data_IF_432283801851
#
_entry.id   IF_432283801851
#
_cell.length_a   1.000
_cell.length_b   1.000
_cell.length_c   1.000
_cell.angle_alpha   90.00
_cell.angle_beta   90.00
_cell.angle_gamma   90.00
#
_symmetry.space_group_name_H-M   'P 1'
#
loop_
_entity.id
_entity.type
_entity.pdbx_description
1 polymer ?
#
# COMPACT_ATOMS: atom_id res chain seq x y z
N UNK A 1 -2.95 9.31 -0.23
CA UNK A 1 -3.36 8.27 0.42
C UNK A 1 -2.92 7.42 1.71
N UNK A 2 -4.16 6.57 1.60
CA UNK A 2 -4.23 5.78 3.16
C UNK A 2 -4.49 4.62 2.98
N UNK A 3 -3.21 3.62 3.19
CA UNK A 3 -3.46 2.01 2.73
C UNK A 3 -4.21 1.87 4.33
N UNK A 4 -5.65 0.81 4.46
CA UNK A 4 -6.71 0.02 5.18
C UNK A 4 -6.24 -1.46 4.78
N UNK A 5 -5.22 -2.19 5.66
CA UNK A 5 -5.19 -4.03 5.46
C UNK A 5 -5.73 -4.32 6.58
N UNK A 6 -6.84 -4.89 6.65
CA UNK A 6 -7.28 -5.93 7.45
C UNK A 6 -7.00 -7.22 7.22
N UNK A 7 -6.37 -7.89 8.45
CA UNK A 7 -6.03 -9.65 8.72
C UNK A 7 -7.23 -10.12 8.92
N UNK A 8 -7.44 -10.99 7.73
CA UNK A 8 -9.04 -12.01 7.81
C UNK A 8 -8.22 -13.13 8.67
N UNK A 9 -6.96 -13.57 9.01
CA UNK A 9 -6.16 -14.46 9.19
C UNK A 9 -4.89 -13.67 10.11
N UNK A 10 -4.49 -14.67 11.00
CA UNK A 10 -3.37 -14.51 11.70
C UNK A 10 -2.24 -14.08 10.87
N UNK A 11 -1.14 -13.14 11.06
CA UNK A 11 -0.03 -12.58 10.29
C UNK A 11 1.04 -12.74 10.92
N UNK A 12 2.14 -13.66 10.55
CA UNK A 12 3.13 -13.70 10.96
C UNK A 12 4.53 -13.89 9.86
N UNK A 13 5.79 -13.88 10.72
CA UNK A 13 7.04 -13.60 10.01
C UNK A 13 6.95 -14.85 8.76
N UNK A 14 6.36 -16.03 9.32
CA UNK A 14 6.39 -17.32 8.64
C UNK A 14 5.14 -17.50 7.59
N UNK A 15 4.22 -16.89 7.70
CA UNK A 15 2.96 -16.60 6.84
C UNK A 15 3.02 -15.49 5.69
N UNK A 16 4.12 -14.89 5.81
CA UNK A 16 3.90 -13.72 5.15
C UNK A 16 3.65 -12.44 5.62
N UNK A 17 3.69 -11.98 6.83
CA UNK A 17 3.32 -11.16 7.55
C UNK A 17 3.82 -9.32 6.38
N UNK A 18 3.41 -8.57 6.82
CA UNK A 18 3.88 -7.13 6.15
C UNK A 18 5.16 -6.61 7.09
N UNK A 19 6.20 -5.97 6.19
CA UNK A 19 7.20 -5.67 6.71
C UNK A 19 7.69 -4.33 6.41
N UNK A 20 7.90 -3.20 7.07
CA UNK A 20 8.23 -2.13 6.84
C UNK A 20 8.94 -0.97 7.59
N UNK A 21 9.80 0.06 7.02
CA UNK A 21 10.66 0.44 7.32
C UNK A 21 10.30 1.64 8.30
N UNK A 22 10.61 1.93 9.53
CA UNK A 22 9.62 2.81 10.61
C UNK A 22 10.13 4.40 9.80
N UNK A 23 9.65 5.85 9.77
CA UNK A 23 9.73 6.72 8.98
C UNK A 23 9.84 7.29 7.58
N UNK A 24 9.79 6.06 7.01
CA UNK A 24 10.02 6.01 5.75
C UNK A 24 9.18 6.97 4.76
N UNK A 25 8.13 7.27 5.28
CA UNK A 25 6.91 7.95 4.95
C UNK A 25 7.25 9.04 4.68
N UNK A 26 8.52 9.85 5.13
CA UNK A 26 8.86 11.47 5.14
C UNK A 26 9.68 11.78 4.47
N UNK A 27 10.22 10.95 3.79
CA UNK A 27 11.35 10.84 2.45
C UNK A 27 10.41 11.06 1.07
N UNK A 28 9.13 11.03 1.01
CA UNK A 28 8.33 11.11 -0.34
C UNK A 28 8.42 10.19 -1.56
N UNK A 29 7.72 10.30 -1.83
CA UNK A 29 7.49 9.03 -3.44
C UNK A 29 8.91 9.10 -4.10
N UNK A 30 9.34 7.85 -3.98
CA UNK A 30 10.38 7.51 -4.65
C UNK A 30 10.59 6.66 -6.60
N UNK A 31 9.36 6.11 -6.69
CA UNK A 31 8.97 5.30 -7.80
C UNK A 31 7.49 5.76 -7.88
N UNK A 32 6.99 5.53 -9.37
CA UNK A 32 5.71 5.50 -9.84
C UNK A 32 5.57 4.45 -10.88
N UNK A 33 4.69 3.71 -10.80
CA UNK A 33 3.67 2.97 -12.14
C UNK A 33 2.88 3.62 -12.98
N UNK A 34 3.41 4.06 -13.96
CA UNK A 34 2.54 4.80 -15.00
C UNK A 34 2.07 4.14 -16.03
N UNK A 35 1.02 4.76 -16.51
CA UNK A 35 0.11 4.10 -17.49
C UNK A 35 0.31 5.48 -18.50
N UNK A 36 1.32 5.05 -19.83
CA UNK A 36 1.01 5.63 -20.80
C UNK A 36 0.30 5.20 -22.33
N UNK A 37 0.65 5.27 -23.25
CA UNK A 37 -0.53 5.19 -24.81
C UNK A 37 0.43 3.70 -24.94
N UNK A 38 1.45 2.79 -24.79
CA UNK A 38 2.07 1.32 -24.84
C UNK A 38 1.85 0.77 -23.30
N UNK A 39 1.34 1.07 -22.75
CA UNK A 39 0.71 -0.01 -21.61
C UNK A 39 1.27 0.81 -20.09
N UNK A 40 1.85 0.37 -19.36
CA UNK A 40 2.06 0.65 -18.05
C UNK A 40 3.80 0.05 -17.70
N UNK A 41 4.39 1.37 -16.78
CA UNK A 41 5.74 0.81 -16.82
C UNK A 41 6.29 1.64 -15.49
N UNK A 42 7.86 1.59 -14.90
CA UNK A 42 8.40 2.23 -13.92
C UNK A 42 9.23 3.72 -14.62
N UNK A 43 8.75 4.63 -13.79
CA UNK A 43 9.33 5.67 -14.11
C UNK A 43 11.02 5.92 -14.15
N UNK A 44 11.18 4.90 -12.69
CA UNK A 44 12.48 5.14 -12.18
C UNK A 44 12.58 3.37 -12.01
N UNK A 45 14.48 3.06 -12.09
CA UNK A 45 14.80 1.98 -11.52
C UNK A 45 14.09 1.52 -9.82
N UNK A 46 13.91 0.40 -9.64
CA UNK A 46 13.66 -0.08 -8.20
C UNK A 46 14.71 0.85 -7.26
N UNK A 47 14.50 1.03 -5.85
CA UNK A 47 15.19 1.75 -5.26
C UNK A 47 15.54 0.26 -4.34
N UNK A 48 16.79 0.31 -3.83
CA UNK A 48 17.49 -0.73 -2.70
C UNK A 48 17.52 -0.40 -1.75
N UNK A 49 17.41 -1.27 -0.60
CA UNK A 49 17.15 -0.62 0.66
C UNK A 49 17.83 -2.01 1.55
N UNK A 50 18.31 -1.53 2.52
CA UNK A 50 19.06 -2.49 3.62
C UNK A 50 18.04 -3.18 4.26
N UNK A 51 18.01 -4.73 4.30
CA UNK A 51 16.82 -5.66 5.02
C UNK A 51 16.79 -5.04 6.32
N UNK A 52 17.77 -4.85 7.00
CA UNK A 52 18.09 -4.63 8.66
C UNK A 52 17.45 -3.10 9.14
N UNK A 53 16.34 -2.79 7.87
CA UNK A 53 15.58 -1.18 8.04
C UNK A 53 14.44 -2.04 8.37
N UNK A 54 14.19 -2.78 7.82
CA UNK A 54 12.47 -3.11 8.18
C UNK A 54 12.67 -3.69 9.46
N UNK A 55 10.59 -3.56 9.40
CA UNK A 55 10.93 -4.24 11.34
C UNK A 55 9.42 -5.07 10.30
N UNK A 56 9.48 -6.28 10.73
CA UNK A 56 7.94 -7.09 10.86
C UNK A 56 6.86 -6.42 11.80
N UNK A 57 5.58 -6.91 10.98
CA UNK A 57 4.61 -6.14 11.43
C UNK A 57 3.18 -7.79 11.86
N UNK A 58 3.93 -8.26 12.69
CA UNK A 58 3.15 -9.34 13.10
C UNK A 58 1.96 -9.08 13.79
N UNK A 59 0.40 -9.44 13.35
CA UNK A 59 -1.14 -9.49 13.75
C UNK A 59 -1.90 -10.10 13.99
N UNK A 60 -2.40 -9.94 14.49
CA UNK A 60 -3.56 -11.43 14.93
C UNK A 60 -4.25 -10.99 13.47
N UNK A 61 -6.03 -12.36 13.40
CA UNK A 61 -7.08 -11.99 12.30
C UNK A 61 -8.09 -10.78 13.97
N UNK A 62 -8.22 -10.08 12.45
CA UNK A 62 -9.33 -9.39 12.93
C UNK A 62 -8.51 -7.25 13.16
N UNK A 63 -7.44 -7.57 13.01
CA UNK A 63 -6.11 -6.33 13.26
C UNK A 63 -6.55 -5.73 11.77
N UNK A 64 -6.28 -4.21 11.74
CA UNK A 64 -6.34 -3.15 10.84
C UNK A 64 -4.79 -2.55 10.84
N UNK A 65 -4.10 -2.98 9.61
CA UNK A 65 -2.77 -1.96 9.85
C UNK A 65 -3.39 -0.55 8.70
N UNK A 66 -3.05 0.66 9.24
CA UNK A 66 -2.89 1.79 8.82
C UNK A 66 -1.53 1.96 7.98
N UNK A 67 -1.56 2.20 6.47
CA UNK A 67 -0.16 2.29 6.17
C UNK A 67 -0.72 3.54 4.80
N UNK A 68 0.39 4.57 6.00
CA UNK A 68 0.57 5.84 4.94
C UNK A 68 1.07 5.54 3.62
N UNK A 69 0.93 6.29 2.38
CA UNK A 69 1.16 6.33 1.04
C UNK A 69 2.18 5.87 0.73
N UNK A 70 3.07 6.75 1.23
CA UNK A 70 4.65 6.99 0.83
C UNK A 70 5.43 5.83 1.75
N UNK A 71 5.17 5.08 2.69
CA UNK A 71 5.44 4.22 3.69
C UNK A 71 6.02 3.10 2.57
N UNK A 72 7.62 2.81 3.12
CA UNK A 72 8.61 1.49 2.54
C UNK A 72 8.05 0.29 2.86
N UNK A 73 7.03 -0.33 2.81
CA UNK A 73 6.64 -1.70 2.92
C UNK A 73 6.65 -2.63 1.69
N UNK A 74 7.32 -4.26 2.57
CA UNK A 74 6.86 -5.49 1.44
C UNK A 74 6.20 -6.44 2.52
N UNK A 75 6.24 -7.86 1.93
CA UNK A 75 5.91 -8.97 2.16
C UNK A 75 6.84 -9.93 1.55
N UNK A 76 7.00 -11.01 2.49
CA UNK A 76 7.73 -12.21 1.78
C UNK A 76 6.47 -13.48 1.35
N UNK A 77 7.43 -14.62 0.69
CA UNK A 77 6.44 -15.32 0.68
C UNK A 77 6.05 -16.26 1.72
N UNK A 78 4.92 -17.09 1.60
CA UNK A 78 4.31 -17.45 2.72
C UNK A 78 4.97 -19.10 2.84
N UNK A 79 5.92 -19.28 3.75
CA UNK A 79 6.52 -20.44 4.02
C UNK A 79 5.48 -21.72 5.04
N UNK A 80 4.34 -21.14 5.38
CA UNK A 80 3.53 -22.06 5.91
C UNK A 80 2.41 -23.23 5.41
N UNK A 81 1.72 -23.92 5.89
CA UNK A 81 1.01 -24.92 4.99
C UNK A 81 -0.25 -23.58 5.32
N UNK A 82 -0.58 -22.36 5.80
CA UNK A 82 -1.57 -21.90 5.94
C UNK A 82 -1.47 -20.72 5.23
N UNK A 83 -2.85 -20.42 4.83
CA UNK A 83 -3.11 -19.03 4.19
C UNK A 83 -2.74 -17.79 5.09
N UNK A 84 -2.61 -16.94 4.29
CA UNK A 84 -2.58 -15.12 5.16
C UNK A 84 -3.59 -14.06 4.40
N UNK A 85 -4.94 -14.96 4.09
CA UNK A 85 -5.44 -13.84 3.93
C UNK A 85 -5.94 -12.01 4.14
N UNK A 86 -5.99 -11.87 3.19
CA UNK A 86 -6.30 -10.01 4.08
C UNK A 86 -7.28 -9.39 2.63
N UNK A 87 -8.24 -8.25 3.71
CA UNK A 87 -8.98 -7.27 2.66
C UNK A 87 -7.93 -5.85 3.04
N UNK A 88 -7.91 -5.26 1.43
CA UNK A 88 -6.40 -4.06 1.35
C UNK A 88 -7.99 -2.98 1.16
N UNK A 89 -7.70 -1.67 1.20
CA UNK A 89 -8.52 -0.48 0.54
C UNK A 89 -7.83 0.25 0.77
N UNK A 90 -7.55 1.51 -0.48
CA UNK A 90 -6.80 2.73 -0.22
C UNK A 90 -7.84 3.63 -0.40
N UNK A 91 -7.81 4.72 0.49
CA UNK A 91 -8.94 5.59 0.54
C UNK A 91 -7.61 7.01 0.36
N UNK A 92 -8.48 8.24 -0.27
CA UNK A 92 -7.63 8.76 -1.22
C UNK A 92 -8.29 10.48 -0.80
N UNK A 93 -7.67 11.37 -0.31
CA UNK A 93 -8.31 12.78 -0.14
C UNK A 93 -8.73 13.34 -1.58
N UNK A 94 -10.08 13.89 -1.80
CA UNK A 94 -10.24 14.87 -2.90
C UNK A 94 -10.54 16.01 -2.52
N UNK A 95 -10.57 16.42 -1.27
CA UNK A 95 -10.05 17.60 -1.22
C UNK A 95 -8.82 18.48 -1.04
N UNK A 96 -8.54 19.24 -2.07
CA UNK A 96 -6.62 19.99 -2.52
C UNK A 96 -6.20 18.76 -3.10
N UNK A 97 -6.40 17.64 -3.37
CA UNK A 97 -6.02 16.76 -3.86
C UNK A 97 -6.35 15.96 -5.56
N UNK A 98 -5.40 15.72 -5.99
CA UNK A 98 -5.69 15.51 -7.85
C UNK A 98 -4.91 14.47 -8.11
N UNK A 99 -6.09 13.68 -8.35
CA UNK A 99 -5.37 11.78 -9.16
C UNK A 99 -4.98 12.42 -9.84
N UNK A 100 -3.48 11.92 -10.23
CA UNK A 100 -2.62 12.01 -11.57
C UNK A 100 -3.31 11.06 -12.41
N UNK A 101 -3.42 11.63 -13.42
CA UNK A 101 -3.57 11.14 -15.15
C UNK A 101 -3.23 9.91 -15.66
N UNK A 102 -1.99 10.09 -15.62
CA UNK A 102 -1.25 9.02 -15.72
C UNK A 102 -0.84 7.51 -14.88
N UNK A 103 -1.66 7.70 -13.62
CA UNK A 103 -1.82 6.53 -12.54
C UNK A 103 -2.46 5.43 -13.37
N UNK A 104 -1.99 4.16 -13.02
CA UNK A 104 -2.98 3.14 -14.25
C UNK A 104 -4.06 2.31 -13.80
N UNK A 105 -4.77 2.63 -12.38
CA UNK A 105 -6.44 2.83 -11.85
C UNK A 105 -7.06 3.75 -12.52
N UNK A 106 -7.83 4.30 -12.92
CA UNK A 106 -8.28 4.96 -13.63
C UNK A 106 -9.98 4.95 -13.55
N UNK A 107 -10.64 5.86 -12.41
CA UNK A 107 -12.39 5.68 -12.11
C UNK A 107 -12.83 5.95 -14.03
N UNK A 108 -13.95 5.70 -14.57
CA UNK A 108 -14.59 6.46 -15.84
C UNK A 108 -15.47 7.58 -15.44
N UNK A 109 -15.73 7.84 -13.92
CA UNK A 109 -16.29 9.27 -13.40
C UNK A 109 -15.67 9.27 -12.24
N UNK A 110 -15.95 10.87 -12.11
CA UNK A 110 -14.92 11.38 -10.49
C UNK A 110 -16.01 10.83 -9.51
N UNK A 111 -15.46 10.58 -8.47
CA UNK A 111 -15.73 10.18 -7.11
C UNK A 111 -16.80 11.38 -6.30
N UNK A 112 -17.65 10.80 -6.24
CA UNK A 112 -19.04 11.17 -5.05
C UNK A 112 -18.33 11.22 -3.70
N UNK A 113 -18.36 12.46 -2.90
CA UNK A 113 -18.43 12.31 -1.57
C UNK A 113 -18.92 11.41 -0.90
N UNK A 114 -18.24 10.89 -0.44
CA UNK A 114 -18.95 9.26 0.75
C UNK A 114 -19.85 10.50 1.89
N UNK A 115 -19.54 11.83 2.25
CA UNK A 115 -20.06 12.59 3.38
C UNK A 115 -19.96 13.74 2.68
N UNK A 116 -21.47 14.72 2.13
CA UNK A 116 -21.05 15.98 2.41
C UNK A 116 -21.72 16.42 3.40
N UNK A 117 -21.08 17.55 4.03
CA UNK A 117 -21.46 18.52 5.12
C UNK A 117 -22.86 19.13 5.35
N UNK A 118 -24.10 19.68 6.07
CA UNK A 118 -25.19 19.79 5.58
C UNK A 118 -24.99 21.01 6.01
#
# INVERSE_FOLDING_TARGET
CTGLWVALEDATAINGCLWAIPGSHKNGLVRRFIRGEQGVSFDRPSPSYNQSDFVPVEVKAGSLVLIHGDLIHQSFENQSPKSRHAYSVHAVDTDGCKWATDNWIRRKVDPEPLYSPA
#
